data_IF_748869198100
#
_entry.id   IF_748869198100
#
_cell.length_a   1.000
_cell.length_b   1.000
_cell.length_c   1.000
_cell.angle_alpha   90.00
_cell.angle_beta   90.00
_cell.angle_gamma   90.00
#
_symmetry.space_group_name_H-M   'P 1'
#
loop_
_entity.id
_entity.type
_entity.pdbx_description
1 polymer ?
#
# COMPACT_ATOMS: atom_id res chain seq x y z
N UNK A 1 -3.55 17.60 -10.10
CA UNK A 1 -2.57 16.63 -10.28
C UNK A 1 -3.20 15.67 -9.82
N UNK A 2 -3.01 14.29 -10.30
CA UNK A 2 -3.02 12.82 -10.53
C UNK A 2 -2.67 12.28 -9.01
N UNK A 3 -2.90 11.78 -7.49
CA UNK A 3 -3.03 11.23 -6.75
C UNK A 3 -2.16 10.12 -7.04
N UNK A 4 -1.01 9.21 -5.90
CA UNK A 4 -0.65 7.83 -6.68
C UNK A 4 -2.22 7.02 -5.80
N UNK A 5 -1.96 6.04 -6.99
CA UNK A 5 -2.33 5.13 -6.11
C UNK A 5 -1.63 3.79 -5.20
N UNK A 6 -2.39 2.88 -4.57
CA UNK A 6 -1.30 1.88 -3.73
C UNK A 6 -1.02 0.96 -5.14
N UNK A 7 -1.24 0.85 -6.06
CA UNK A 7 -0.34 -0.01 -7.52
C UNK A 7 0.80 0.60 -7.55
N UNK A 8 0.40 2.08 -7.94
CA UNK A 8 1.46 3.21 -8.18
C UNK A 8 2.60 3.25 -7.56
N UNK A 9 2.49 3.14 -5.53
CA UNK A 9 2.93 3.43 -4.99
C UNK A 9 3.88 1.76 -4.83
N UNK A 10 3.51 0.53 -4.79
CA UNK A 10 3.98 -0.55 -5.26
C UNK A 10 4.82 -0.96 -5.97
N UNK A 11 4.32 -0.28 -7.50
CA UNK A 11 5.34 -0.18 -8.60
C UNK A 11 6.45 0.41 -8.39
N UNK A 12 6.49 1.67 -7.76
CA UNK A 12 7.66 2.88 -7.49
C UNK A 12 8.64 1.69 -6.33
N UNK A 13 7.76 1.59 -5.07
CA UNK A 13 8.74 0.93 -4.15
C UNK A 13 9.65 -0.04 -4.24
N UNK A 14 8.28 -0.96 -4.80
CA UNK A 14 8.75 -2.88 -5.06
C UNK A 14 9.25 -3.43 -3.27
N UNK A 15 8.06 -3.19 -2.62
CA UNK A 15 8.42 -3.52 -1.31
C UNK A 15 8.16 -5.53 -1.45
N UNK A 16 8.62 -5.88 -0.21
CA UNK A 16 8.67 -7.24 0.20
C UNK A 16 7.44 -7.40 0.74
N UNK A 17 6.84 -6.69 1.79
CA UNK A 17 5.58 -6.75 2.61
C UNK A 17 4.95 -5.27 2.70
N UNK A 18 3.50 -5.36 2.66
CA UNK A 18 2.82 -4.19 2.72
C UNK A 18 1.42 -4.54 3.86
N UNK A 19 1.75 -3.31 4.44
CA UNK A 19 0.73 -2.91 5.03
C UNK A 19 -0.74 -1.92 4.83
N UNK A 20 -2.52 -2.02 4.80
CA UNK A 20 -2.69 -0.71 3.97
C UNK A 20 -4.12 -0.70 4.91
N UNK A 21 -3.71 0.31 5.52
CA UNK A 21 -4.85 1.03 6.17
C UNK A 21 -5.57 1.98 5.97
N UNK A 22 -6.72 2.13 5.99
CA UNK A 22 -7.60 2.76 5.97
C UNK A 22 -8.28 3.55 7.40
N UNK A 23 -7.54 5.06 7.38
CA UNK A 23 -7.57 5.23 9.48
C UNK A 23 -7.27 4.10 9.99
N UNK A 24 -8.15 3.30 10.62
CA UNK A 24 -7.68 2.69 11.59
C UNK A 24 -8.31 0.94 11.36
N UNK A 25 -8.66 1.50 10.51
CA UNK A 25 -8.87 0.10 9.92
C UNK A 25 -7.85 -0.33 8.82
N UNK A 26 -7.76 -2.12 9.31
CA UNK A 26 -6.45 -2.97 8.51
C UNK A 26 -7.41 -3.53 7.33
N UNK A 27 -6.74 -2.99 6.16
CA UNK A 27 -7.57 -3.63 5.17
C UNK A 27 -6.53 -4.67 4.05
N UNK A 28 -5.20 -4.83 4.25
CA UNK A 28 -4.42 -5.52 3.85
C UNK A 28 -3.27 -5.71 4.47
N UNK A 29 -2.32 -6.99 4.54
CA UNK A 29 -1.14 -6.98 5.87
C UNK A 29 -0.53 -8.03 5.13
N UNK A 30 0.68 -8.55 4.79
CA UNK A 30 1.29 -9.61 3.93
C UNK A 30 2.35 -9.20 3.01
N UNK A 31 2.61 -10.43 2.47
CA UNK A 31 3.96 -10.41 1.50
C UNK A 31 3.04 -9.93 0.34
N UNK A 32 4.44 -9.64 -0.79
CA UNK A 32 3.31 -8.35 -1.52
C UNK A 32 2.88 -9.76 -2.90
N UNK A 33 3.53 -10.59 -2.89
CA UNK A 33 3.06 -11.79 -3.73
C UNK A 33 1.56 -12.31 -3.44
N UNK A 34 1.04 -11.94 -2.51
CA UNK A 34 -0.47 -12.63 -2.32
C UNK A 34 -1.41 -11.28 -2.34
N UNK A 35 -0.67 -10.08 -2.67
CA UNK A 35 -1.68 -8.84 -3.09
C UNK A 35 -1.90 -9.10 -4.71
N UNK A 36 -3.49 -8.87 -4.54
CA UNK A 36 -4.12 -8.99 -6.18
C UNK A 36 -3.96 -7.15 -6.64
N UNK A 37 -3.25 -6.80 -7.11
CA UNK A 37 -3.40 -5.51 -7.70
C UNK A 37 -4.24 -5.23 -8.56
N UNK A 38 -5.07 -6.38 -8.91
CA UNK A 38 -6.55 -5.96 -9.75
C UNK A 38 -7.52 -5.91 -8.68
N UNK A 39 -7.61 -6.01 -7.50
CA UNK A 39 -8.58 -5.79 -6.73
C UNK A 39 -8.87 -3.75 -6.43
N UNK A 40 -9.82 -3.82 -6.09
CA UNK A 40 -10.04 -2.36 -5.44
C UNK A 40 -8.98 -1.61 -4.88
N UNK A 41 -8.90 -2.30 -3.77
CA UNK A 41 -7.36 -1.99 -2.59
C UNK A 41 -6.63 -1.34 -4.03
N UNK A 42 -6.05 -2.29 -5.00
CA UNK A 42 -5.20 -1.60 -5.58
C UNK A 42 -4.74 -0.15 -6.06
N UNK A 43 -6.42 0.08 -6.33
CA UNK A 43 -6.66 1.24 -6.78
C UNK A 43 -7.30 2.41 -6.08
N UNK A 44 -7.04 2.30 -4.88
CA UNK A 44 -7.50 3.31 -3.71
C UNK A 44 -6.32 4.23 -4.37
N UNK A 45 -6.68 5.52 -3.98
CA UNK A 45 -5.35 6.72 -3.27
C UNK A 45 -4.77 6.57 -2.54
N UNK A 46 -3.66 6.68 -2.71
CA UNK A 46 -2.80 6.75 -0.95
C UNK A 46 -2.89 8.32 -1.03
N UNK A 47 -3.22 8.24 0.74
CA UNK A 47 -2.53 9.82 1.53
C UNK A 47 -1.43 9.50 1.89
N UNK A 48 -0.72 8.92 2.44
CA UNK A 48 0.53 8.72 2.79
C UNK A 48 1.23 7.46 2.94
N UNK A 49 2.41 6.95 3.15
CA UNK A 49 2.92 5.61 2.82
C UNK A 49 4.59 6.19 3.59
N UNK A 50 4.95 4.72 4.45
CA UNK A 50 6.44 4.82 4.74
C UNK A 50 6.94 3.31 4.92
N UNK A 51 8.22 3.33 4.57
CA UNK A 51 8.95 2.45 5.35
C UNK A 51 9.03 2.27 7.03
N UNK A 52 8.16 1.05 7.85
CA UNK A 52 8.58 0.80 9.07
C UNK A 52 9.27 -0.24 9.11
N UNK A 53 10.23 -1.17 8.33
CA UNK A 53 11.23 -1.82 8.41
C UNK A 53 12.00 -2.24 7.11
N UNK A 54 13.00 -1.07 7.00
CA UNK A 54 13.97 -0.51 5.57
C UNK A 54 14.58 -2.25 5.70
N UNK A 55 15.18 -2.81 6.35
CA UNK A 55 15.91 -3.96 6.24
C UNK A 55 15.09 -4.84 5.41
N UNK A 56 13.42 -5.04 5.78
CA UNK A 56 13.09 -6.27 5.14
C UNK A 56 11.91 -5.62 4.32
N UNK A 57 12.25 -4.19 3.76
CA UNK A 57 11.13 -3.69 2.97
C UNK A 57 9.70 -3.48 3.37
N UNK A 58 9.30 -3.89 4.48
CA UNK A 58 7.95 -3.52 5.03
C UNK A 58 7.66 -1.82 4.80
N UNK A 59 6.69 -2.15 4.13
CA UNK A 59 6.23 -0.88 3.41
C UNK A 59 4.46 -0.48 4.19
N UNK A 60 4.54 1.04 4.84
CA UNK A 60 2.90 0.96 5.68
C UNK A 60 2.10 2.01 4.57
N UNK A 61 1.28 1.60 3.80
CA UNK A 61 0.10 2.47 3.06
C UNK A 61 -1.03 2.82 3.93
N UNK A 62 -1.07 4.10 3.78
CA UNK A 62 -2.30 4.67 4.42
C UNK A 62 -3.40 5.42 3.01
N UNK A 63 -4.93 4.56 2.73
CA UNK A 63 -5.22 5.47 1.72
C UNK A 63 -6.29 6.21 1.99
N UNK A 64 -6.96 6.54 1.08
CA UNK A 64 -8.49 7.95 1.18
C UNK A 64 -9.47 7.29 1.19
N UNK A 65 -10.17 7.56 1.39
CA UNK A 65 -11.60 6.69 1.10
C UNK A 65 -12.46 7.97 0.61
N UNK A 66 -12.80 7.58 -0.79
CA UNK A 66 -13.87 8.09 -1.60
C UNK A 66 -15.05 8.97 -0.98
#
# INVERSE_FOLDING_TARGET
MKNLNVNDVIYRENPNKIIIYLRDRLLFKGGLKYFNSFTVLGKLDVYTYEYIDRENKTLLIWVLED
#
